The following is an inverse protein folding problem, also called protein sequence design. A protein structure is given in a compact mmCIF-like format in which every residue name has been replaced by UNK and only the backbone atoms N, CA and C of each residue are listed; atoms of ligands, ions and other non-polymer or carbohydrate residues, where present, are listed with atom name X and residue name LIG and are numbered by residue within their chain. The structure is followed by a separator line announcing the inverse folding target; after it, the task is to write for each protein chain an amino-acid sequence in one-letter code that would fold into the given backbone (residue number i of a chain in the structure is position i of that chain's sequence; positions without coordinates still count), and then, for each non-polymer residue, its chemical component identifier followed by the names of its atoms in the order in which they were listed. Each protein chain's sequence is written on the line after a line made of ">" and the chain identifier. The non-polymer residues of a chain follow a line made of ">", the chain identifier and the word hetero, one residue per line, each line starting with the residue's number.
data_IF_435135570938
#
_entry.id   IF_435135570938
#
_cell.length_a   1.000
_cell.length_b   1.000
_cell.length_c   1.000
_cell.angle_alpha   90.00
_cell.angle_beta   90.00
_cell.angle_gamma   90.00
#
_symmetry.space_group_name_H-M   'P 1'
#
loop_
_entity.id
_entity.type
_entity.pdbx_description
1 polymer ?
#
# COMPACT_ATOMS: atom_id res chain seq x y z
N UNK A 1 -34.83 6.68 5.51
CA UNK A 1 -34.94 5.93 7.22
C UNK A 1 -33.56 5.26 6.83
N UNK A 2 -32.74 4.92 7.84
CA UNK A 2 -31.61 4.73 8.58
C UNK A 2 -31.88 2.92 8.26
N UNK A 3 -30.94 2.13 8.14
CA UNK A 3 -30.89 0.55 7.87
C UNK A 3 -30.68 0.27 8.78
N UNK A 4 -31.73 -1.14 9.24
CA UNK A 4 -31.48 -1.63 10.52
C UNK A 4 -30.84 -2.71 10.80
N UNK A 5 -30.33 -3.47 9.34
CA UNK A 5 -29.74 -4.74 9.25
C UNK A 5 -28.94 -4.41 7.79
N UNK A 6 -27.33 -4.38 7.43
CA UNK A 6 -26.56 -4.59 6.86
C UNK A 6 -25.94 -5.54 6.33
N UNK A 7 -25.87 -5.99 4.53
CA UNK A 7 -25.01 -6.64 4.57
C UNK A 7 -23.62 -6.30 3.93
N UNK A 8 -22.57 -7.16 4.47
CA UNK A 8 -20.89 -6.43 3.72
C UNK A 8 -20.50 -7.24 2.95
N UNK A 9 -19.55 -7.21 1.83
CA UNK A 9 -19.16 -8.29 0.87
C UNK A 9 -17.69 -7.80 0.96
N UNK A 10 -17.02 -9.11 1.37
CA UNK A 10 -16.16 -8.66 1.82
C UNK A 10 -14.59 -8.80 0.65
N UNK A 11 -13.36 -9.32 0.65
CA UNK A 11 -12.66 -9.20 -0.78
C UNK A 11 -12.21 -10.64 -1.07
N UNK A 12 -12.64 -11.82 0.19
CA UNK A 12 -12.03 -12.88 -0.08
C UNK A 12 -10.61 -13.42 -0.22
N UNK A 13 -10.27 -14.33 -0.26
CA UNK A 13 -8.62 -14.62 -0.41
C UNK A 13 -7.89 -13.42 -0.99
N UNK A 14 -6.64 -13.03 -0.17
CA UNK A 14 -5.86 -12.13 -0.51
C UNK A 14 -4.83 -12.51 -1.71
N UNK A 15 -5.02 -11.55 -2.62
CA UNK A 15 -4.45 -11.63 -4.06
C UNK A 15 -3.35 -10.62 -4.44
N UNK A 16 -2.76 -10.25 -5.65
CA UNK A 16 -1.64 -9.56 -5.66
C UNK A 16 -2.41 -8.26 -6.00
N UNK A 17 -2.70 -6.70 -5.50
CA UNK A 17 -3.19 -5.71 -5.89
C UNK A 17 -5.00 -5.35 -5.10
N UNK A 18 -5.04 -6.86 -4.44
CA UNK A 18 -6.10 -7.38 -3.68
C UNK A 18 -5.75 -7.74 -2.23
N UNK A 19 -5.60 -7.07 -1.31
CA UNK A 19 -4.51 -7.57 -0.23
C UNK A 19 -5.81 -7.00 1.55
N UNK A 20 -4.99 -6.67 2.44
CA UNK A 20 -5.60 -6.74 3.26
C UNK A 20 -5.78 -5.36 3.88
N UNK A 21 -5.67 -4.36 2.79
CA UNK A 21 -6.26 -2.91 2.92
C UNK A 21 -7.92 -3.39 2.78
N UNK A 22 -8.73 -4.58 2.32
CA UNK A 22 -10.18 -4.40 2.71
C UNK A 22 -10.19 -5.02 3.93
N UNK A 23 -9.74 -5.82 4.55
CA UNK A 23 -9.47 -6.31 5.92
C UNK A 23 -9.76 -5.21 7.08
N UNK A 24 -8.62 -4.41 6.78
CA UNK A 24 -8.93 -3.04 7.59
C UNK A 24 -10.24 -2.20 7.08
N UNK A 25 -10.31 -2.07 6.03
CA UNK A 25 -11.54 -1.10 5.48
C UNK A 25 -13.01 -1.84 5.84
N UNK A 26 -13.15 -2.91 5.64
CA UNK A 26 -14.56 -3.74 6.30
C UNK A 26 -14.12 -4.10 7.52
N UNK A 27 -13.52 -3.75 8.76
CA UNK A 27 -13.57 -3.82 10.05
C UNK A 27 -14.49 -2.48 10.23
N UNK A 28 -13.53 -1.46 9.71
CA UNK A 28 -13.61 0.38 10.13
C UNK A 28 -15.34 0.20 9.74
N UNK A 29 -16.03 -0.20 8.59
CA UNK A 29 -17.18 -0.12 7.87
C UNK A 29 -18.42 -1.04 9.17
N UNK A 30 -17.71 -2.35 9.91
CA UNK A 30 -18.56 -2.98 10.80
C UNK A 30 -18.66 -2.23 11.69
N UNK A 31 -17.42 -1.87 12.59
CA UNK A 31 -17.35 -0.64 13.68
C UNK A 31 -18.52 0.39 13.45
N UNK A 32 -18.27 1.23 12.37
CA UNK A 32 -19.00 2.51 11.99
C UNK A 32 -20.43 2.08 12.35
N UNK A 33 -21.11 0.94 11.50
CA UNK A 33 -22.41 0.29 11.83
C UNK A 33 -22.81 -0.20 12.85
N UNK A 34 -21.97 -0.57 13.87
CA UNK A 34 -22.13 -1.19 15.28
C UNK A 34 -22.55 0.27 16.19
N UNK A 35 -21.62 1.22 16.21
CA UNK A 35 -21.48 2.58 16.91
C UNK A 35 -23.02 3.17 16.28
N UNK A 36 -23.52 3.41 15.40
CA UNK A 36 -24.98 3.43 14.65
C UNK A 36 -25.86 2.54 15.30
N UNK A 37 -25.44 1.03 15.83
CA UNK A 37 -26.69 0.21 16.31
C UNK A 37 -27.17 -0.61 15.06
N UNK A 38 -26.44 -0.93 13.52
CA UNK A 38 -26.91 -1.25 12.62
C UNK A 38 -26.54 -2.31 13.25
N UNK A 39 -27.41 -3.64 12.61
CA UNK A 39 -27.27 -4.89 12.55
C UNK A 39 -25.71 -5.14 10.93
N UNK A 40 -24.85 -6.24 11.54
CA UNK A 40 -24.31 -6.22 10.33
C UNK A 40 -24.14 -7.98 10.26
N UNK A 41 -24.50 -8.17 8.77
CA UNK A 41 -24.02 -9.65 7.99
C UNK A 41 -23.03 -9.11 7.41
N UNK A 42 -21.56 -10.06 7.72
CA UNK A 42 -20.20 -10.18 6.95
C UNK A 42 -20.60 -11.38 5.77
N UNK A 43 -20.33 -11.32 4.77
CA UNK A 43 -19.68 -12.59 4.18
C UNK A 43 -18.38 -12.03 3.22
N UNK A 44 -17.20 -13.09 3.65
CA UNK A 44 -15.96 -13.32 3.10
C UNK A 44 -15.19 -14.33 3.46
N UNK A 45 -14.81 -15.18 2.62
CA UNK A 45 -14.40 -16.74 2.49
C UNK A 45 -13.18 -16.67 3.45
N UNK A 46 -12.25 -15.76 3.65
CA UNK A 46 -11.31 -15.70 3.92
C UNK A 46 -10.92 -15.53 5.67
N UNK A 47 -10.86 -16.56 6.09
CA UNK A 47 -10.93 -16.93 7.51
C UNK A 47 -9.68 -16.50 8.43
N UNK A 48 -8.46 -15.66 7.47
CA UNK A 48 -7.30 -15.38 8.67
C UNK A 48 -7.68 -13.58 8.67
N UNK A 49 -8.52 -13.10 8.28
CA UNK A 49 -9.05 -11.37 8.32
C UNK A 49 -9.78 -11.13 9.94
N UNK A 50 -9.04 -9.81 10.29
CA UNK A 50 -9.91 -9.48 11.11
C UNK A 50 -11.33 -9.35 11.44
N UNK A 51 -12.04 -9.02 9.85
CA UNK A 51 -13.07 -8.52 10.18
C UNK A 51 -13.64 -10.06 10.43
N UNK A 52 -13.86 -11.12 10.12
CA UNK A 52 -14.38 -12.31 10.47
C UNK A 52 -13.80 -12.64 11.93
N UNK A 53 -13.75 -12.38 12.56
CA UNK A 53 -13.64 -12.62 13.89
C UNK A 53 -14.62 -12.18 14.45
N UNK A 54 -14.84 -13.51 15.78
CA UNK A 54 -15.90 -13.75 16.24
C UNK A 54 -16.37 -12.04 17.11
N UNK A 55 -17.56 -11.84 16.98
CA UNK A 55 -17.82 -10.59 17.93
C UNK A 55 -17.79 -9.22 17.53
N UNK A 56 -16.77 -9.36 16.03
CA UNK A 56 -16.90 -7.79 15.38
C UNK A 56 -17.66 -7.43 14.78
N UNK A 57 -18.62 -8.64 13.25
CA UNK A 57 -20.01 -8.36 12.97
C UNK A 57 -20.90 -9.60 13.60
N UNK A 58 -22.15 -9.02 13.65
CA UNK A 58 -23.19 -9.73 14.47
C UNK A 58 -23.65 -11.18 13.89
N UNK A 59 -22.83 -11.65 12.50
CA UNK A 59 -23.10 -12.67 11.94
C UNK A 59 -22.10 -12.43 10.75
N UNK A 60 -20.88 -13.88 11.01
CA UNK A 60 -20.14 -14.29 9.35
C UNK A 60 -20.94 -15.20 8.49
N UNK A 61 -20.61 -15.22 7.28
CA UNK A 61 -20.36 -16.64 6.53
C UNK A 61 -19.34 -16.55 5.61
N UNK A 62 -18.42 -17.87 5.85
CA UNK A 62 -17.92 -18.28 4.93
C UNK A 62 -17.90 -18.77 4.09
N UNK A 63 -18.43 -18.10 2.97
CA UNK A 63 -19.03 -18.23 1.15
C UNK A 63 -18.51 -17.90 0.48
N UNK A 64 -18.45 -18.45 -0.95
CA UNK A 64 -17.77 -18.40 -2.05
C UNK A 64 -18.27 -16.71 -2.75
N UNK A 65 -17.43 -15.96 -2.31
CA UNK A 65 -18.31 -14.35 -3.31
C UNK A 65 -18.30 -14.20 -4.66
N UNK A 66 -19.66 -14.88 -5.11
CA UNK A 66 -20.65 -15.12 -6.67
C UNK A 66 -22.22 -14.86 -6.14
N UNK A 67 -22.55 -14.46 -6.84
CA UNK A 67 -24.11 -13.88 -7.25
C UNK A 67 -25.06 -14.88 -6.27
N UNK A 68 -24.71 -16.14 -6.66
CA UNK A 68 -25.94 -17.43 -6.20
C UNK A 68 -25.63 -17.51 -4.46
N UNK A 69 -24.51 -17.37 -3.71
CA UNK A 69 -24.27 -17.83 -2.39
C UNK A 69 -24.80 -16.35 -1.85
N UNK A 70 -24.67 -14.75 -2.64
CA UNK A 70 -24.86 -13.81 -1.57
C UNK A 70 -26.39 -13.88 -1.79
N UNK A 71 -27.01 -13.89 -2.84
CA UNK A 71 -28.02 -14.20 -3.27
C UNK A 71 -28.58 -15.14 -1.47
N UNK A 72 -28.37 -16.40 -1.90
CA UNK A 72 -28.53 -17.26 -0.50
C UNK A 72 -28.44 -16.85 1.19
N UNK A 73 -27.86 -15.57 1.25
CA UNK A 73 -27.00 -14.82 2.44
C UNK A 73 -28.44 -13.63 2.40
N UNK A 74 -28.71 -13.22 1.27
CA UNK A 74 -29.74 -11.92 1.59
C UNK A 74 -30.78 -12.89 1.72
N UNK A 75 -31.58 -13.72 0.74
CA UNK A 75 -32.89 -14.66 1.24
C UNK A 75 -32.97 -14.89 2.54
N UNK A 76 -31.82 -15.30 3.05
CA UNK A 76 -32.18 -15.68 5.18
C UNK A 76 -32.26 -14.64 5.78
N UNK A 77 -31.15 -13.53 5.59
CA UNK A 77 -30.94 -12.83 6.30
C UNK A 77 -31.89 -11.61 5.84
N UNK A 78 -32.40 -11.33 4.84
CA UNK A 78 -33.10 -10.02 4.15
C UNK A 78 -32.47 -8.93 4.86
N UNK A 79 -31.24 -8.36 4.33
CA UNK A 79 -30.82 -6.94 5.07
C UNK A 79 -31.85 -5.79 4.04
N UNK A 80 -31.83 -4.99 5.17
CA UNK A 80 -32.08 -3.70 4.32
C UNK A 80 -31.31 -2.78 3.39
N UNK A 81 -29.70 -3.04 3.61
CA UNK A 81 -28.82 -2.57 2.45
C UNK A 81 -28.02 -3.16 2.17
N UNK A 82 -27.07 -3.06 1.51
CA UNK A 82 -26.03 -3.83 1.16
C UNK A 82 -24.57 -2.66 1.26
N UNK A 83 -23.62 -3.03 0.99
CA UNK A 83 -22.09 -2.34 0.98
C UNK A 83 -21.01 -2.82 0.35
N UNK A 84 -20.67 -2.65 -0.86
CA UNK A 84 -20.27 -3.18 -1.90
C UNK A 84 -18.66 -2.57 -1.75
N UNK A 85 -18.23 -1.75 -1.27
CA UNK A 85 -17.07 -0.55 -1.77
C UNK A 85 -16.44 -1.16 -0.60
N UNK A 86 -16.27 -2.24 0.14
CA UNK A 86 -15.50 -2.69 0.85
C UNK A 86 -14.81 -3.71 0.64
N UNK A 87 -15.32 -4.72 -0.44
CA UNK A 87 -14.51 -6.07 -0.96
C UNK A 87 -13.88 -6.10 -2.15
N UNK A 88 -12.81 -4.59 -2.08
CA UNK A 88 -12.20 -4.40 -3.32
C UNK A 88 -13.13 -5.27 -4.66
N UNK A 89 -12.26 -5.80 -6.12
CA UNK A 89 -12.96 -5.49 -7.11
C UNK A 89 -13.69 -7.14 -6.72
N UNK A 90 -13.78 -7.93 -6.28
CA UNK A 90 -14.39 -8.95 -6.00
C UNK A 90 -15.81 -8.04 -5.26
N UNK A 91 -15.98 -7.55 -4.57
CA UNK A 91 -16.94 -7.03 -4.13
C UNK A 91 -18.18 -6.17 -5.20
N UNK A 92 -17.35 -5.28 -5.77
CA UNK A 92 -17.94 -4.60 -6.90
C UNK A 92 -18.53 -5.15 -8.14
N UNK A 93 -17.83 -6.28 -8.58
CA UNK A 93 -17.85 -7.15 -9.72
C UNK A 93 -19.28 -8.14 -9.05
N UNK A 94 -19.74 -8.35 -7.92
CA UNK A 94 -20.29 -9.47 -7.55
C UNK A 94 -21.68 -8.64 -7.17
N UNK A 95 -21.67 -7.38 -6.91
CA UNK A 95 -22.71 -6.37 -6.66
C UNK A 95 -23.17 -5.84 -7.62
N UNK A 96 -22.87 -5.35 -8.72
CA UNK A 96 -23.27 -5.39 -10.44
C UNK A 96 -23.90 -7.09 -11.27
N UNK A 97 -23.15 -8.13 -10.69
CA UNK A 97 -24.13 -9.14 -11.25
C UNK A 97 -25.20 -9.04 -10.51
N UNK A 98 -25.39 -9.22 -9.35
CA UNK A 98 -26.59 -8.78 -7.97
C UNK A 98 -27.81 -8.32 -9.11
N UNK A 99 -27.00 -6.38 -9.23
CA UNK A 99 -28.30 -6.02 -9.73
C UNK A 99 -28.49 -6.09 -11.09
N UNK A 100 -27.63 -6.98 -12.02
CA UNK A 100 -28.38 -6.80 -13.88
C UNK A 100 -29.05 -7.90 -13.19
N UNK A 101 -28.74 -9.05 -12.42
CA UNK A 101 -30.12 -10.21 -12.04
C UNK A 101 -31.46 -9.36 -11.05
N UNK A 102 -31.12 -8.19 -10.92
CA UNK A 102 -32.15 -7.99 -10.36
C UNK A 102 -32.83 -8.42 -9.12
N UNK A 103 -31.51 -9.10 -8.26
CA UNK A 103 -31.66 -9.27 -6.68
C UNK A 103 -32.05 -8.37 -5.67
N UNK A 104 -30.94 -7.05 -6.07
CA UNK A 104 -31.77 -6.14 -5.07
C UNK A 104 -33.09 -5.82 -4.97
N UNK A 105 -33.55 -5.52 -5.85
CA UNK A 105 -34.96 -5.33 -6.47
C UNK A 105 -36.03 -6.45 -5.82
N UNK A 106 -35.97 -7.73 -6.47
CA UNK A 106 -36.07 -8.95 -6.11
C UNK A 106 -36.43 -8.97 -4.12
N UNK A 107 -35.18 -8.39 -3.60
CA UNK A 107 -35.09 -9.01 -2.00
C UNK A 107 -35.61 -7.23 -1.06
N UNK A 108 -36.01 -6.14 -2.26
CA UNK A 108 -36.02 -5.00 -1.65
C UNK A 108 -34.53 -3.96 -0.23
N UNK A 109 -33.38 -4.77 -0.73
CA UNK A 109 -32.58 -4.23 -0.22
C UNK A 109 -31.89 -3.15 -1.17
N UNK A 110 -31.21 -1.95 -0.45
CA UNK A 110 -30.69 -1.07 -1.06
C UNK A 110 -29.02 -1.05 -1.06
N UNK A 111 -28.56 -0.98 -2.16
CA UNK A 111 -27.18 -0.59 -2.52
C UNK A 111 -26.76 1.11 -1.30
N UNK A 112 -26.32 0.89 -0.41
CA UNK A 112 -25.57 2.04 0.65
C UNK A 112 -24.16 2.56 0.30
N UNK A 113 -24.09 3.61 0.32
CA UNK A 113 -22.50 4.59 -0.04
C UNK A 113 -22.69 4.86 -1.48
N UNK A 114 -21.96 4.34 -2.51
CA UNK A 114 -21.57 5.05 -4.09
C UNK A 114 -23.00 4.41 -4.82
N UNK A 115 -23.26 5.03 -5.02
CA UNK A 115 -24.91 4.37 -5.98
C UNK A 115 -24.08 3.28 -6.97
N UNK A 116 -24.49 2.08 -7.46
CA UNK A 116 -24.24 1.54 -8.74
C UNK A 116 -24.22 1.69 -9.70
N UNK A 117 -25.20 2.67 -10.09
CA UNK A 117 -24.81 3.22 -11.70
C UNK A 117 -23.14 4.26 -11.83
N UNK A 118 -22.81 4.77 -10.32
CA UNK A 118 -21.69 5.28 -10.18
C UNK A 118 -20.59 4.28 -10.66
N UNK A 119 -20.49 3.25 -9.42
CA UNK A 119 -19.78 2.07 -9.81
C UNK A 119 -19.35 1.91 -11.44
N UNK A 120 -20.69 1.40 -11.89
CA UNK A 120 -20.37 0.66 -13.24
C UNK A 120 -19.63 2.01 -13.97
N UNK A 121 -19.87 3.09 -13.88
CA UNK A 121 -19.65 4.38 -14.87
C UNK A 121 -18.32 4.92 -14.50
N UNK A 122 -17.56 4.29 -13.51
CA UNK A 122 -16.07 3.98 -13.23
C UNK A 122 -15.14 3.19 -13.54
N UNK A 123 -16.34 1.98 -13.33
CA UNK A 123 -15.39 0.55 -13.76
C UNK A 123 -15.37 0.54 -15.48
N UNK A 124 -16.03 1.11 -16.26
CA UNK A 124 -16.31 0.90 -17.44
C UNK A 124 -15.17 1.75 -17.98
N UNK A 125 -14.39 1.80 -18.78
CA UNK A 125 -13.29 3.03 -19.11
C UNK A 125 -13.73 4.17 -20.41
N UNK A 126 -14.65 3.13 -21.09
CA UNK A 126 -15.26 4.09 -21.77
C UNK A 126 -15.94 5.01 -21.55
N UNK A 127 -17.32 4.52 -20.40
CA UNK A 127 -17.92 5.59 -20.12
C UNK A 127 -17.22 6.29 -19.03
N UNK A 128 -16.47 6.49 -18.25
CA UNK A 128 -15.28 7.42 -17.42
C UNK A 128 -14.99 8.16 -18.06
N UNK A 129 -14.19 7.56 -19.55
CA UNK A 129 -13.61 9.06 -20.52
C UNK A 129 -14.63 9.52 -20.71
N UNK A 130 -15.66 9.23 -21.25
CA UNK A 130 -16.93 10.07 -22.20
C UNK A 130 -17.36 10.90 -20.88
N UNK A 131 -17.43 10.31 -19.43
CA UNK A 131 -17.63 11.61 -18.36
C UNK A 131 -16.85 12.08 -17.95
N UNK A 132 -15.78 12.09 -17.81
CA UNK A 132 -14.55 13.06 -17.65
C UNK A 132 -14.12 13.54 -19.05
N UNK A 133 -14.42 13.49 -19.98
CA UNK A 133 -14.78 14.50 -21.41
C UNK A 133 -15.87 15.19 -21.37
N UNK A 134 -17.15 15.43 -20.65
CA UNK A 134 -18.13 15.52 -20.80
C UNK A 134 -17.77 16.94 -19.69
N UNK A 135 -16.89 17.12 -18.60
CA UNK A 135 -16.65 18.12 -17.87
C UNK A 135 -15.05 18.64 -18.07
N UNK A 136 -14.84 18.39 -19.33
CA UNK A 136 -13.52 19.24 -20.06
C UNK A 136 -11.82 19.07 -19.70
N UNK A 137 -11.93 17.44 -19.02
CA UNK A 137 -10.88 17.08 -18.12
C UNK A 137 -10.27 16.25 -19.23
N UNK A 138 -9.07 15.68 -18.55
CA UNK A 138 -8.22 15.13 -19.91
C UNK A 138 -8.10 13.44 -19.69
N UNK A 139 -8.38 12.98 -19.91
CA UNK A 139 -7.63 11.53 -19.74
C UNK A 139 -6.93 10.45 -20.46
N UNK A 140 -5.69 9.61 -20.36
CA UNK A 140 -4.43 9.27 -21.01
C UNK A 140 -5.43 8.52 -22.68
N UNK A 141 -4.67 8.92 -23.78
CA UNK A 141 -5.58 8.02 -24.61
C UNK A 141 -5.04 6.97 -24.50
N UNK A 142 -6.50 6.14 -24.72
CA UNK A 142 -7.02 5.05 -24.56
C UNK A 142 -8.00 4.56 -25.48
N UNK A 143 -8.02 3.24 -26.12
CA UNK A 143 -8.49 2.59 -27.05
C UNK A 143 -9.42 1.46 -26.69
N UNK A 144 -10.43 0.86 -26.62
CA UNK A 144 -11.17 -0.34 -26.12
C UNK A 144 -10.85 -1.39 -27.47
N UNK A 145 -10.39 -2.59 -26.89
CA UNK A 145 -10.57 -3.52 -28.00
C UNK A 145 -11.16 -4.74 -27.41
N UNK A 146 -12.16 -5.65 -28.56
CA UNK A 146 -13.23 -6.46 -28.53
C UNK A 146 -12.71 -7.38 -28.98
N UNK A 147 -11.59 -7.47 -29.80
CA UNK A 147 -10.71 -8.85 -29.77
C UNK A 147 -9.03 -8.44 -30.41
N UNK A 148 -8.35 -9.42 -30.61
CA UNK A 148 -7.05 -9.79 -30.52
C UNK A 148 -6.66 -8.32 -31.54
N UNK A 149 -7.45 -8.56 -32.49
CA UNK A 149 -7.19 -7.50 -34.01
C UNK A 149 -6.96 -6.34 -33.41
N UNK A 150 -8.24 -5.49 -32.76
CA UNK A 150 -8.39 -4.74 -32.29
C UNK A 150 -7.79 -3.96 -31.31
N UNK A 151 -6.76 -5.03 -30.61
CA UNK A 151 -6.08 -4.89 -29.97
C UNK A 151 -4.54 -4.35 -30.19
N UNK A 152 -4.45 -4.97 -31.43
CA UNK A 152 -3.41 -4.60 -32.46
C UNK A 152 -3.17 -3.35 -32.47
N UNK A 153 -4.33 -2.97 -33.72
CA UNK A 153 -4.75 -1.81 -34.33
C UNK A 153 -5.08 -0.40 -33.05
N UNK A 154 -5.36 -0.91 -31.56
CA UNK A 154 -5.68 0.23 -31.23
C UNK A 154 -4.07 0.75 -31.38
N UNK A 155 -2.70 -0.23 -30.85
CA UNK A 155 -1.49 -0.30 -30.39
C UNK A 155 -0.96 0.79 -31.70
N UNK A 156 -1.41 0.35 -32.96
CA UNK A 156 -0.48 1.01 -34.44
C UNK A 156 -0.93 2.48 -33.86
N UNK A 157 -2.77 2.58 -33.16
CA UNK A 157 -2.99 3.85 -33.24
C UNK A 157 -2.09 5.03 -32.08
N UNK A 158 -2.01 4.29 -30.79
CA UNK A 158 -1.02 4.64 -29.85
C UNK A 158 0.49 4.83 -29.54
N UNK A 159 1.10 4.21 -30.38
CA UNK A 159 2.56 3.88 -30.43
C UNK A 159 3.02 3.06 -29.11
N UNK A 160 3.67 1.81 -29.41
CA UNK A 160 4.43 0.99 -28.64
C UNK A 160 5.44 2.11 -27.34
N UNK A 161 5.87 2.24 -26.60
CA UNK A 161 5.07 1.00 -25.48
C UNK A 161 3.95 1.02 -25.03
N UNK A 162 2.88 -0.32 -25.13
CA UNK A 162 1.67 -0.05 -24.27
C UNK A 162 1.28 -0.80 -23.62
N UNK A 163 0.42 -0.72 -22.36
CA UNK A 163 -0.48 -1.33 -22.25
C UNK A 163 -1.75 -1.88 -21.81
N UNK A 164 -1.89 -3.11 -21.74
CA UNK A 164 -3.47 -3.94 -22.23
C UNK A 164 -3.69 -4.16 -20.82
N UNK A 165 -5.19 -3.90 -20.45
CA UNK A 165 -5.69 -4.08 -19.13
C UNK A 165 -7.22 -4.80 -19.01
N UNK A 166 -7.45 -5.91 -18.95
CA UNK A 166 -9.12 -6.36 -18.55
C UNK A 166 -9.79 -5.29 -17.83
N UNK A 167 -11.27 -5.37 -18.61
CA UNK A 167 -12.22 -3.83 -17.90
C UNK A 167 -12.64 -4.97 -17.14
N UNK A 168 -13.34 -4.43 -15.55
CA UNK A 168 -13.59 -4.82 -14.61
C UNK A 168 -12.41 -5.87 -13.68
N UNK A 169 -11.31 -5.47 -13.78
CA UNK A 169 -9.98 -6.21 -13.49
C UNK A 169 -9.53 -5.51 -12.16
N UNK A 170 -8.66 -6.14 -11.01
CA UNK A 170 -7.96 -5.27 -10.13
C UNK A 170 -6.71 -5.51 -9.99
N UNK A 171 -5.72 -5.01 -9.29
CA UNK A 171 -4.21 -5.70 -9.87
C UNK A 171 -3.36 -6.13 -10.61
N UNK A 172 -3.86 -5.77 -11.63
CA UNK A 172 -3.55 -5.80 -12.60
C UNK A 172 -3.45 -7.23 -13.37
N UNK A 173 -4.36 -8.09 -12.75
CA UNK A 173 -4.69 -9.61 -13.37
C UNK A 173 -5.29 -9.25 -14.80
N UNK A 174 -4.59 -10.10 -16.24
CA UNK A 174 -5.15 -10.47 -17.30
C UNK A 174 -4.68 -8.89 -17.68
N UNK A 175 -3.63 -7.60 -17.21
CA UNK A 175 -3.36 -6.62 -17.33
C UNK A 175 -1.82 -6.63 -17.58
N UNK A 176 -0.93 -6.16 -18.67
CA UNK A 176 0.80 -6.42 -18.72
C UNK A 176 1.02 -5.15 -19.90
N UNK A 177 2.32 -4.85 -20.32
CA UNK A 177 2.78 -3.98 -20.84
C UNK A 177 3.19 -5.27 -22.00
N UNK A 178 2.81 -4.61 -23.48
CA UNK A 178 3.53 -4.73 -24.89
C UNK A 178 4.25 -3.60 -25.37
N UNK A 179 5.66 -4.32 -25.31
CA UNK A 179 6.77 -3.29 -25.79
C UNK A 179 6.50 -3.28 -27.60
N UNK A 180 6.03 -4.12 -28.09
CA UNK A 180 5.84 -4.79 -29.36
C UNK A 180 4.23 -5.90 -29.54
N UNK A 181 4.37 -6.00 -31.15
CA UNK A 181 3.13 -6.62 -31.52
C UNK A 181 2.88 -7.70 -30.78
N UNK A 182 4.04 -8.61 -31.16
CA UNK A 182 4.14 -10.01 -30.14
C UNK A 182 3.86 -10.08 -29.11
N UNK A 183 4.51 -9.51 -28.12
CA UNK A 183 3.98 -9.34 -27.05
C UNK A 183 2.61 -8.89 -26.41
N UNK A 184 1.49 -7.61 -27.62
CA UNK A 184 0.33 -7.31 -26.81
C UNK A 184 -0.35 -8.27 -27.73
N UNK A 185 -0.28 -9.25 -28.44
CA UNK A 185 -0.99 -10.33 -29.19
C UNK A 185 -1.10 -11.17 -27.92
N UNK A 186 -0.03 -11.86 -27.54
CA UNK A 186 -0.17 -12.80 -26.13
C UNK A 186 -0.66 -12.13 -25.09
N UNK A 187 -0.61 -10.76 -24.78
CA UNK A 187 -1.22 -10.40 -23.42
C UNK A 187 -2.54 -10.50 -24.23
N UNK A 188 -3.35 -10.26 -24.94
CA UNK A 188 -4.16 -9.87 -25.78
C UNK A 188 -5.39 -11.22 -25.55
N UNK A 189 -5.03 -12.41 -26.11
CA UNK A 189 -5.32 -13.58 -26.40
C UNK A 189 -5.40 -13.92 -24.73
N UNK A 190 -4.57 -13.90 -23.74
CA UNK A 190 -4.90 -14.35 -21.98
C UNK A 190 -6.15 -13.36 -21.37
N UNK A 191 -6.01 -12.12 -21.54
CA UNK A 191 -7.08 -11.15 -21.17
C UNK A 191 -8.39 -11.03 -21.55
N UNK A 192 -8.45 -11.90 -23.07
CA UNK A 192 -9.60 -11.82 -23.41
C UNK A 192 -10.27 -12.86 -23.25
N UNK A 193 -9.73 -14.17 -22.71
CA UNK A 193 -9.87 -15.51 -21.97
C UNK A 193 -10.74 -15.55 -21.07
N UNK A 194 -10.47 -14.20 -20.09
CA UNK A 194 -11.32 -13.55 -19.02
C UNK A 194 -11.81 -12.42 -18.79
N UNK A 195 -12.21 -11.90 -19.92
CA UNK A 195 -12.77 -10.53 -19.80
C UNK A 195 -13.16 -10.26 -21.17
N UNK A 196 -14.16 -9.87 -21.48
CA UNK A 196 -15.22 -9.53 -22.72
C UNK A 196 -14.60 -8.09 -23.04
N UNK A 197 -13.72 -7.30 -22.44
CA UNK A 197 -13.09 -5.80 -23.42
C UNK A 197 -11.64 -5.84 -22.51
N UNK A 198 -10.97 -5.78 -23.45
CA UNK A 198 -9.28 -4.88 -23.46
C UNK A 198 -9.28 -3.65 -23.74
N UNK A 199 -8.60 -2.71 -22.84
CA UNK A 199 -8.14 -1.50 -23.11
C UNK A 199 -6.90 -1.04 -23.08
N UNK A 200 -6.27 -0.76 -24.45
CA UNK A 200 -5.20 -0.24 -24.53
C UNK A 200 -4.52 0.99 -24.75
N UNK A 201 -3.59 1.26 -23.20
CA UNK A 201 -2.86 2.30 -22.96
C UNK A 201 -1.69 2.80 -23.13
N UNK A 202 -1.25 4.32 -23.21
CA UNK A 202 0.34 4.22 -23.00
C UNK A 202 0.81 4.06 -21.80
N UNK A 203 1.75 3.32 -21.51
CA UNK A 203 2.36 2.56 -20.53
C UNK A 203 2.65 3.01 -19.42
N UNK A 204 2.56 3.15 -18.48
CA UNK A 204 2.91 3.07 -16.99
C UNK A 204 2.84 2.22 -16.02
N UNK A 205 4.46 1.24 -16.17
CA UNK A 205 4.94 0.31 -15.51
C UNK A 205 4.69 0.03 -13.92
N UNK A 206 4.09 -1.13 -13.11
CA UNK A 206 4.29 -1.48 -11.73
C UNK A 206 3.92 -2.83 -11.42
N UNK A 207 4.51 -3.79 -10.68
CA UNK A 207 3.69 -4.62 -9.98
C UNK A 207 4.32 -4.87 -7.97
N UNK A 208 3.24 -5.34 -7.43
CA UNK A 208 4.26 -5.77 -6.13
C UNK A 208 3.19 -6.41 -5.30
N UNK A 209 3.77 -7.30 -4.26
CA UNK A 209 2.80 -8.09 -3.31
C UNK A 209 2.15 -7.37 -2.07
N UNK A 210 2.99 -6.65 -1.56
CA UNK A 210 3.22 -5.95 -0.41
C UNK A 210 3.91 -4.56 -0.14
N UNK A 211 3.46 -2.91 0.73
CA UNK A 211 4.06 -2.07 1.15
C UNK A 211 4.60 -2.13 2.53
N UNK A 212 5.36 -1.21 2.60
CA UNK A 212 6.04 -0.68 4.24
C UNK A 212 5.93 0.69 4.12
N UNK A 213 5.32 1.39 5.24
CA UNK A 213 5.16 2.98 5.25
C UNK A 213 6.07 3.54 6.74
N UNK A 214 6.92 4.36 6.20
CA UNK A 214 7.69 5.18 7.17
C UNK A 214 7.36 6.42 6.94
N UNK A 215 7.31 6.95 8.42
CA UNK A 215 6.89 8.24 8.72
C UNK A 215 8.42 9.22 9.10
N UNK A 216 8.83 9.62 8.87
CA UNK A 216 10.02 11.25 9.36
C UNK A 216 9.68 12.13 8.55
N UNK A 217 10.29 13.17 9.55
CA UNK A 217 10.37 15.16 9.35
C UNK A 217 10.85 15.30 8.15
N UNK A 218 11.77 14.86 7.41
CA UNK A 218 12.78 15.04 6.32
C UNK A 218 12.39 13.85 5.28
N UNK A 219 12.41 13.44 3.98
CA UNK A 219 12.72 13.03 3.09
C UNK A 219 13.63 11.78 3.41
N UNK A 220 14.74 12.17 3.32
CA UNK A 220 16.09 11.17 3.43
C UNK A 220 15.84 10.36 4.88
N UNK A 221 15.13 11.18 5.74
CA UNK A 221 14.55 10.49 7.23
C UNK A 221 13.61 9.15 6.87
N UNK A 222 12.38 9.68 6.41
CA UNK A 222 11.32 8.79 5.61
C UNK A 222 11.68 7.33 5.12
N UNK A 223 12.49 7.59 3.47
CA UNK A 223 12.84 7.01 3.02
C UNK A 223 13.92 6.01 3.27
N UNK A 224 14.85 6.43 3.92
CA UNK A 224 15.73 4.97 4.54
C UNK A 224 15.35 4.30 5.81
N UNK A 225 14.27 4.86 6.64
CA UNK A 225 13.34 4.17 7.37
C UNK A 225 13.11 2.80 6.56
N UNK A 226 11.53 3.70 5.58
CA UNK A 226 11.04 2.71 4.55
C UNK A 226 11.95 1.23 4.05
N UNK A 227 13.30 2.07 3.30
CA UNK A 227 14.16 0.91 2.77
C UNK A 227 14.29 -0.02 4.26
N UNK A 228 14.53 0.32 5.11
CA UNK A 228 14.78 -1.05 6.24
C UNK A 228 13.76 -1.39 6.71
N UNK A 229 12.39 -1.21 6.35
CA UNK A 229 10.99 -2.19 6.47
C UNK A 229 10.54 -3.29 5.61
N UNK A 230 11.56 -2.98 3.95
CA UNK A 230 10.89 -3.58 3.53
C UNK A 230 11.58 -4.91 3.36
N UNK A 231 13.07 -4.89 3.61
CA UNK A 231 13.61 -6.23 3.73
C UNK A 231 14.65 -6.27 4.57
N UNK A 232 14.96 -7.36 5.53
CA UNK A 232 15.72 -7.03 6.43
C UNK A 232 17.21 -7.36 6.50
N UNK A 233 17.64 -7.80 4.85
CA UNK A 233 19.07 -7.49 4.75
C UNK A 233 18.81 -6.03 3.83
N UNK A 234 17.93 -5.02 3.51
CA UNK A 234 18.79 -3.82 3.01
C UNK A 234 18.49 -2.75 4.71
N UNK A 235 19.58 -2.06 4.87
CA UNK A 235 20.12 -1.13 6.06
C UNK A 235 19.74 0.08 5.32
N UNK A 236 18.93 0.54 4.24
CA UNK A 236 18.94 1.85 4.01
C UNK A 236 19.08 2.08 2.22
N UNK A 237 19.35 3.29 2.01
CA UNK A 237 19.50 3.44 0.65
C UNK A 237 21.17 3.28 -0.01
N UNK A 238 21.53 2.13 0.34
CA UNK A 238 23.17 1.68 0.00
C UNK A 238 23.56 1.32 -1.41
N UNK A 239 24.63 2.15 -1.57
CA UNK A 239 25.11 2.09 -2.91
C UNK A 239 26.07 0.69 -3.38
N UNK A 240 26.50 -0.26 -2.39
CA UNK A 240 27.14 -1.37 -2.41
C UNK A 240 25.91 -2.09 -2.91
N UNK A 241 24.96 -2.57 -2.42
CA UNK A 241 23.98 -3.85 -2.74
C UNK A 241 24.33 -4.07 -4.32
N UNK A 242 23.99 -2.96 -5.26
CA UNK A 242 24.30 -3.73 -6.74
C UNK A 242 25.08 -2.80 -7.65
N UNK A 243 25.10 -2.79 -8.59
CA UNK A 243 26.12 -1.93 -9.90
C UNK A 243 25.40 -1.50 -10.86
N UNK A 244 26.09 -0.27 -11.37
CA UNK A 244 25.49 0.55 -12.03
C UNK A 244 24.76 -0.23 -13.64
N UNK A 245 24.16 0.19 -13.84
CA UNK A 245 23.55 -0.27 -14.98
C UNK A 245 22.53 0.30 -15.30
N UNK A 246 22.36 1.11 -16.41
CA UNK A 246 21.80 2.38 -17.08
C UNK A 246 20.39 1.61 -17.83
N UNK A 247 20.35 0.24 -18.26
CA UNK A 247 19.21 -0.44 -18.02
C UNK A 247 18.02 -0.88 -16.89
N UNK A 248 18.49 -0.95 -16.46
CA UNK A 248 17.93 -1.34 -14.93
C UNK A 248 17.15 -0.01 -14.17
N UNK A 249 18.04 1.38 -14.75
CA UNK A 249 17.28 2.50 -14.29
C UNK A 249 16.43 3.46 -15.79
N UNK A 250 16.59 2.99 -16.23
CA UNK A 250 15.59 3.08 -17.74
C UNK A 250 14.32 1.87 -17.58
N UNK A 251 14.76 0.76 -17.05
CA UNK A 251 13.33 -0.23 -17.41
C UNK A 251 13.44 -0.48 -15.07
N UNK A 252 12.17 0.45 -14.93
CA UNK A 252 12.12 0.13 -13.45
C UNK A 252 12.39 -1.73 -13.06
N UNK A 253 12.70 -2.09 -12.31
CA UNK A 253 12.89 -3.15 -11.57
C UNK A 253 12.76 -2.94 -9.84
N UNK A 254 12.39 -3.85 -9.16
CA UNK A 254 12.45 -4.10 -7.66
C UNK A 254 13.42 -3.50 -7.11
N UNK A 255 14.57 -3.72 -7.88
CA UNK A 255 16.27 -3.19 -7.59
C UNK A 255 16.65 -1.68 -7.97
N UNK A 256 15.89 -0.96 -8.40
CA UNK A 256 16.08 0.73 -9.15
C UNK A 256 17.04 1.07 -8.04
N UNK A 257 16.08 1.27 -6.96
CA UNK A 257 16.71 2.12 -5.67
C UNK A 257 18.13 2.01 -5.66
N UNK A 258 18.26 0.67 -5.81
CA UNK A 258 20.20 -0.02 -5.17
C UNK A 258 21.20 0.37 -6.37
N UNK A 259 20.68 0.68 -7.58
CA UNK A 259 21.18 0.62 -9.19
C UNK A 259 21.01 2.00 -9.01
N UNK A 260 20.31 2.99 -8.38
CA UNK A 260 20.58 4.30 -8.51
C UNK A 260 21.51 4.59 -7.42
N UNK A 261 21.51 4.33 -6.26
CA UNK A 261 22.60 4.70 -4.99
C UNK A 261 23.65 4.41 -5.54
N UNK A 262 24.18 3.23 -6.62
CA UNK A 262 25.90 3.03 -7.14
C UNK A 262 25.72 4.33 -8.04
N UNK A 263 24.58 4.55 -8.87
CA UNK A 263 24.85 5.75 -9.95
C UNK A 263 25.58 6.87 -9.34
N UNK A 264 24.62 7.50 -8.39
CA UNK A 264 24.89 8.36 -7.49
C UNK A 264 26.45 8.23 -7.22
N UNK A 265 26.83 7.61 -6.49
CA UNK A 265 27.99 7.26 -5.83
C UNK A 265 28.98 6.72 -7.06
N UNK A 266 29.17 6.46 -8.52
CA UNK A 266 29.67 6.74 -9.62
C UNK A 266 29.89 7.82 -10.03
N UNK A 267 29.18 9.22 -9.54
CA UNK A 267 29.21 10.13 -10.08
C UNK A 267 27.95 10.58 -11.11
N UNK A 268 27.20 10.08 -11.34
CA UNK A 268 26.19 10.21 -12.05
C UNK A 268 25.35 11.33 -11.70
N UNK A 269 25.42 12.68 -12.61
CA UNK A 269 24.61 13.85 -12.59
C UNK A 269 22.94 13.50 -12.06
N UNK A 270 22.27 14.63 -11.07
CA UNK A 270 21.00 14.58 -10.92
C UNK A 270 19.99 14.22 -12.55
N UNK A 271 20.70 15.27 -13.67
CA UNK A 271 19.96 15.43 -14.63
C UNK A 271 20.13 14.25 -15.69
N UNK A 272 20.98 13.24 -15.94
CA UNK A 272 21.57 12.20 -16.48
C UNK A 272 20.35 11.32 -15.51
N UNK A 273 19.92 11.11 -14.11
CA UNK A 273 19.31 10.13 -13.68
C UNK A 273 17.80 10.60 -13.77
N UNK A 274 17.31 11.60 -13.99
CA UNK A 274 16.20 12.23 -14.22
C UNK A 274 16.00 11.74 -15.68
N UNK A 275 16.73 12.10 -16.70
CA UNK A 275 17.14 11.12 -18.42
C UNK A 275 16.52 10.02 -18.48
N UNK A 276 17.30 9.07 -17.30
CA UNK A 276 17.34 7.96 -17.29
C UNK A 276 16.00 7.19 -16.78
N UNK A 277 15.68 7.72 -15.32
CA UNK A 277 14.27 7.56 -14.86
C UNK A 277 13.00 8.27 -14.58
N UNK A 278 13.06 9.37 -15.05
CA UNK A 278 12.16 9.99 -14.85
C UNK A 278 11.65 10.56 -13.41
N UNK A 279 12.38 10.15 -12.50
CA UNK A 279 12.12 10.34 -10.99
C UNK A 279 12.38 11.30 -11.12
N UNK A 280 11.45 12.43 -10.17
CA UNK A 280 11.66 14.29 -9.94
C UNK A 280 12.95 14.71 -9.26
N UNK A 281 13.58 15.23 -10.06
CA UNK A 281 14.60 16.21 -9.59
C UNK A 281 15.10 16.34 -7.92
N UNK A 282 13.79 16.82 -7.57
CA UNK A 282 13.81 16.95 -6.30
C UNK A 282 13.84 15.56 -5.23
N UNK A 283 13.61 14.57 -5.62
CA UNK A 283 13.92 13.04 -5.16
C UNK A 283 15.51 12.73 -5.34
N UNK A 284 15.81 12.59 -6.13
CA UNK A 284 17.07 12.63 -6.73
C UNK A 284 18.42 13.56 -5.88
N UNK A 285 17.73 14.77 -5.98
CA UNK A 285 18.65 15.49 -5.15
C UNK A 285 18.65 14.99 -3.57
N UNK A 286 17.64 14.40 -2.98
CA UNK A 286 17.92 14.22 -1.89
C UNK A 286 18.20 12.47 -1.87
N UNK A 287 18.26 11.89 -2.65
CA UNK A 287 19.13 10.58 -2.54
C UNK A 287 20.50 10.73 -2.54
N UNK A 288 20.88 11.74 -3.50
CA UNK A 288 22.50 12.55 -3.53
C UNK A 288 22.57 12.59 -2.24
N UNK A 289 21.98 13.70 -1.41
CA UNK A 289 22.51 13.85 -0.15
C UNK A 289 22.92 13.03 0.78
N UNK A 290 22.02 11.24 0.60
CA UNK A 290 22.22 10.26 1.66
C UNK A 290 23.70 10.13 0.97
N UNK A 291 23.86 9.58 -0.49
CA UNK A 291 24.71 9.42 -1.09
C UNK A 291 26.44 9.93 -0.74
N UNK A 292 26.16 11.13 -0.84
CA UNK A 292 27.79 12.13 -0.71
C UNK A 292 28.05 12.32 0.90
N UNK A 293 26.69 11.88 1.88
CA UNK A 293 27.05 12.05 3.49
C UNK A 293 27.37 10.74 3.76
N UNK A 294 26.82 9.42 3.11
CA UNK A 294 27.51 8.27 3.29
C UNK A 294 29.01 7.94 2.84
N UNK A 295 29.58 8.83 1.34
CA UNK A 295 30.50 8.93 1.05
C UNK A 295 31.63 9.78 2.09
N UNK A 296 31.11 10.69 2.68
CA UNK A 296 31.54 11.84 3.94
C UNK A 296 32.22 10.88 4.84
N UNK A 297 31.34 9.51 5.50
CA UNK A 297 31.26 9.36 6.32
C UNK A 297 32.51 8.18 6.20
N UNK A 298 33.00 7.77 5.06
CA UNK A 298 33.52 6.48 4.96
C UNK A 298 34.63 7.02 4.75
N UNK A 299 35.50 8.59 4.76
CA UNK A 299 36.31 9.26 5.15
C UNK A 299 36.81 9.31 6.58
N UNK A 300 36.00 9.10 7.65
CA UNK A 300 36.13 9.49 8.81
C UNK A 300 36.52 7.81 9.50
N UNK A 301 37.45 7.50 10.25
CA UNK A 301 37.82 6.89 11.13
C UNK A 301 36.80 7.13 12.32
N UNK A 302 36.12 5.82 13.23
CA UNK A 302 35.12 6.21 14.04
C UNK A 302 35.84 6.92 15.29
N UNK A 303 37.25 7.23 15.84
CA UNK A 303 37.91 7.96 16.53
C UNK A 303 37.29 9.36 16.64
N UNK A 304 37.23 9.69 15.29
CA UNK A 304 36.96 10.96 14.52
C UNK A 304 35.38 11.74 14.27
N UNK A 305 34.40 10.95 14.81
CA UNK A 305 32.95 10.59 14.38
C UNK A 305 32.43 11.70 15.92
N UNK A 306 32.48 12.63 15.55
CA UNK A 306 31.83 14.15 16.41
C UNK A 306 30.22 14.33 16.73
N UNK A 307 29.45 14.50 17.91
CA UNK A 307 28.62 14.67 17.88
C UNK A 307 27.71 15.07 17.28
N UNK A 308 27.87 16.37 16.19
CA UNK A 308 27.18 16.84 15.51
C UNK A 308 27.49 15.92 13.90
N UNK A 309 28.23 15.23 13.32
CA UNK A 309 27.81 14.15 12.12
C UNK A 309 27.41 13.27 12.91
N UNK A 310 27.49 12.71 14.09
CA UNK A 310 26.57 11.76 14.28
C UNK A 310 24.83 12.05 14.43
N UNK A 311 24.45 13.50 14.84
CA UNK A 311 23.46 13.40 15.07
C UNK A 311 22.85 13.52 13.29
N UNK A 312 23.84 14.90 12.41
CA UNK A 312 23.38 14.48 11.22
C UNK A 312 23.08 13.11 10.50
N UNK A 313 24.02 12.27 10.66
CA UNK A 313 23.40 11.05 9.75
C UNK A 313 22.21 10.31 10.80
N UNK A 314 21.87 10.49 11.64
CA UNK A 314 20.88 10.00 12.39
C UNK A 314 19.62 10.89 11.53
N UNK A 315 19.54 12.23 11.73
CA UNK A 315 18.81 13.76 11.22
C UNK A 315 18.52 13.14 9.45
N UNK A 316 19.01 12.60 8.81
CA UNK A 316 18.94 11.85 7.58
C UNK A 316 18.30 10.65 7.72
N UNK A 317 18.72 9.63 8.46
CA UNK A 317 17.93 8.60 8.94
C UNK A 317 18.94 7.16 8.30
N UNK A 318 19.95 7.54 8.35
CA UNK A 318 21.09 6.40 9.15
C UNK A 318 20.83 5.64 9.86
N UNK A 319 20.97 4.53 9.82
CA UNK A 319 20.87 3.42 10.84
C UNK A 319 22.28 3.20 11.91
N UNK A 320 22.47 2.85 12.70
CA UNK A 320 23.89 2.33 13.81
C UNK A 320 24.69 1.11 12.94
N UNK A 321 24.03 0.48 12.41
CA UNK A 321 24.37 -0.33 11.00
C UNK A 321 25.42 0.27 10.37
N UNK A 322 24.57 0.96 9.22
CA UNK A 322 25.30 1.46 7.94
C UNK A 322 26.46 2.42 8.49
N UNK A 323 26.07 3.74 9.68
CA UNK A 323 27.02 4.27 10.06
C UNK A 323 28.21 3.57 10.28
N UNK A 324 27.90 2.31 11.49
CA UNK A 324 29.35 1.70 11.63
C UNK A 324 29.72 0.87 10.38
N UNK A 325 29.29 0.47 9.39
CA UNK A 325 30.04 0.40 7.94
C UNK A 325 31.00 0.91 7.31
N UNK A 326 30.32 2.43 7.55
CA UNK A 326 31.13 3.64 6.90
C UNK A 326 32.45 3.38 7.17
N UNK A 327 32.38 3.97 8.62
CA UNK A 327 33.36 4.34 9.92
C UNK A 327 34.45 3.05 9.83
N UNK A 328 33.97 2.41 9.37
CA UNK A 328 34.69 0.92 9.69
C UNK A 328 34.57 0.25 11.32
N UNK A 329 33.37 0.09 12.01
CA UNK A 329 33.32 0.06 13.16
C UNK A 329 32.15 -0.79 13.25
N UNK A 330 31.68 -1.69 14.53
CA UNK A 330 30.33 -2.00 14.79
C UNK A 330 29.19 -1.36 14.84
N UNK A 331 28.43 -1.85 15.03
CA UNK A 331 26.72 -1.05 15.24
C UNK A 331 27.01 -1.05 16.79
N UNK A 332 26.99 -1.66 17.56
CA UNK A 332 26.86 -1.49 19.18
C UNK A 332 27.75 -0.43 19.45
N UNK A 333 28.89 -0.05 18.91
CA UNK A 333 30.21 0.55 19.38
C UNK A 333 29.43 2.29 18.66
N UNK A 334 28.88 2.10 17.44
CA UNK A 334 27.84 3.26 17.17
C UNK A 334 26.80 3.77 18.16
N UNK A 335 25.99 3.09 18.31
CA UNK A 335 24.98 3.06 19.76
C UNK A 335 25.69 3.27 20.80
N UNK A 336 26.67 2.92 21.36
CA UNK A 336 27.13 3.31 22.82
C UNK A 336 27.46 4.87 22.31
N UNK A 337 28.28 5.23 21.18
CA UNK A 337 28.81 6.35 21.04
C UNK A 337 27.30 7.57 21.36
N UNK A 338 26.46 7.13 20.13
CA UNK A 338 25.33 7.91 20.10
C UNK A 338 24.51 7.95 21.77
N UNK A 339 24.44 7.12 22.36
CA UNK A 339 24.20 6.89 23.85
C UNK A 339 24.99 8.28 24.43
N UNK A 340 26.71 7.90 24.36
CA UNK A 340 26.93 8.81 25.26
C UNK A 340 27.20 10.26 25.00
N UNK A 341 26.99 10.34 23.84
CA UNK A 341 26.52 11.94 23.14
C UNK A 341 25.10 12.07 23.52
N UNK A 342 24.23 11.43 24.23
CA UNK A 342 22.44 12.02 24.48
C UNK A 342 22.23 12.03 23.16
N UNK A 343 22.20 11.08 22.05
CA UNK A 343 21.79 11.12 20.64
C UNK A 343 20.42 10.37 20.59
N UNK A 344 19.30 10.40 21.13
CA UNK A 344 18.27 9.78 20.94
C UNK A 344 16.89 10.71 20.32
N UNK A 345 16.18 9.40 19.10
CA UNK A 345 15.22 10.09 18.95
C UNK A 345 14.40 10.85 19.81
N UNK A 346 12.99 11.65 19.44
CA UNK A 346 11.63 11.92 19.91
C UNK A 346 10.53 10.99 19.28
N UNK A 347 9.81 11.07 20.51
CA UNK A 347 8.38 10.49 20.03
C UNK A 347 7.47 10.93 19.74
N UNK A 348 6.94 10.99 18.72
CA UNK A 348 5.75 12.80 17.99
C UNK A 348 4.63 11.41 17.55
N UNK A 349 3.26 12.47 18.15
CA UNK A 349 2.19 12.11 17.58
C UNK A 349 1.61 12.40 16.54
N UNK A 350 0.84 11.69 15.82
CA UNK A 350 0.32 12.07 14.54
C UNK A 350 -1.03 12.52 15.01
N UNK A 351 -1.04 13.60 14.78
CA UNK A 351 -2.52 14.48 15.22
C UNK A 351 -3.59 14.98 13.90
N UNK A 352 -3.40 14.44 12.85
CA UNK A 352 -4.29 15.03 11.54
C UNK A 352 -4.38 16.46 11.18
N UNK A 353 -3.77 17.68 11.87
CA UNK A 353 -3.99 19.44 12.16
C UNK A 353 -2.42 19.75 12.58
N UNK A 354 -1.57 18.68 12.24
CA UNK A 354 -0.03 19.50 12.15
C UNK A 354 0.09 20.41 13.69
N UNK A 355 -0.69 19.82 14.39
CA UNK A 355 0.05 20.20 15.90
C UNK A 355 -1.01 21.48 16.29
N UNK A 356 -1.96 21.97 15.30
CA UNK A 356 -2.87 23.22 15.47
C UNK A 356 -4.12 22.81 16.80
N UNK A 357 -4.41 21.36 17.36
CA UNK A 357 -4.80 20.87 18.29
C UNK A 357 -4.50 20.03 19.09
N UNK A 358 -4.31 19.62 20.58
CA UNK A 358 -4.11 18.22 21.26
C UNK A 358 -4.51 16.51 20.88
N UNK A 359 -3.36 16.31 20.16
CA UNK A 359 -4.32 14.77 19.71
C UNK A 359 -4.50 14.08 21.23
N UNK A 360 -5.61 13.07 20.81
CA UNK A 360 -6.72 12.59 21.81
C UNK A 360 -6.06 11.23 21.98
N UNK A 361 -5.32 10.93 20.50
CA UNK A 361 -4.84 9.42 20.65
C UNK A 361 -2.96 9.33 20.47
N UNK A 362 -2.83 8.10 20.65
CA UNK A 362 -1.72 7.80 20.91
C UNK A 362 -0.80 6.80 19.30
N UNK A 363 -0.94 7.66 18.58
CA UNK A 363 -0.20 7.29 17.14
C UNK A 363 1.03 8.08 16.53
N UNK A 364 2.01 6.84 16.62
CA UNK A 364 3.73 7.67 17.23
C UNK A 364 4.63 7.34 16.08
N UNK A 365 5.07 8.12 15.84
CA UNK A 365 6.31 7.76 15.45
C UNK A 365 7.44 8.45 15.99
N UNK A 366 9.07 8.04 15.38
CA UNK A 366 10.08 8.22 16.19
C UNK A 366 11.06 9.05 15.32
N UNK A 367 11.64 10.24 15.52
CA UNK A 367 12.25 10.94 14.86
C UNK A 367 13.78 12.17 15.19
N UNK A 368 14.55 11.83 14.78
CA UNK A 368 15.54 12.65 15.02
C UNK A 368 15.57 14.00 14.83
N UNK A 369 14.83 14.91 14.04
CA UNK A 369 14.78 16.08 13.69
C UNK A 369 13.69 16.97 14.35
N UNK A 370 13.56 16.39 16.10
CA UNK A 370 12.71 17.08 17.03
C UNK A 370 14.01 17.18 18.18
N UNK A 371 13.20 17.97 18.95
CA UNK A 371 13.57 18.30 20.20
C UNK A 371 12.98 18.02 21.69
N UNK A 372 11.69 17.53 21.54
CA UNK A 372 11.30 16.98 22.94
C UNK A 372 10.49 15.85 22.82
N UNK A 373 9.78 14.80 23.56
CA UNK A 373 8.92 14.19 23.19
C UNK A 373 7.11 14.66 23.01
N UNK A 374 6.35 13.91 22.85
CA UNK A 374 5.11 14.77 22.69
C UNK A 374 4.42 14.06 24.08
N UNK A 375 4.73 13.23 24.21
CA UNK A 375 4.24 12.01 25.34
C UNK A 375 5.46 12.13 27.01
N UNK A 376 4.56 11.64 27.66
CA UNK A 376 5.86 11.54 29.06
C UNK A 376 5.49 9.42 28.81
N UNK A 377 6.54 9.03 29.73
CA UNK A 377 6.66 7.65 29.89
C UNK A 377 6.98 6.87 30.83
N UNK A 378 5.90 7.37 32.00
CA UNK A 378 5.23 7.05 33.37
C UNK A 378 4.89 5.82 33.76
N UNK A 379 4.42 5.44 32.82
CA UNK A 379 3.54 3.93 32.62
C UNK A 379 3.98 2.55 31.95
N UNK A 380 3.84 2.02 32.85
CA UNK A 380 4.07 0.18 32.26
C UNK A 380 3.64 -0.16 31.29
N UNK A 381 4.08 -1.13 30.74
CA UNK A 381 2.98 -1.53 28.99
C UNK A 381 3.60 -2.49 28.71
N UNK A 382 2.98 -3.48 28.21
CA UNK A 382 3.26 -4.90 27.42
C UNK A 382 3.36 -4.77 25.83
N UNK A 383 4.54 -4.92 25.45
CA UNK A 383 4.92 -4.88 23.98
C UNK A 383 4.09 -5.45 23.43
N UNK A 384 3.66 -5.19 22.23
CA UNK A 384 3.50 -6.45 20.96
C UNK A 384 3.98 -5.83 19.94
N UNK A 385 4.89 -7.02 19.05
CA UNK A 385 5.65 -6.80 18.08
C UNK A 385 4.38 -7.53 16.69
N UNK A 386 4.36 -6.31 16.17
CA UNK A 386 3.04 -7.00 14.35
C UNK A 386 4.35 -7.90 13.30
N UNK A 387 3.99 -8.26 12.37
CA UNK A 387 4.54 -8.91 11.05
C UNK A 387 5.54 -8.00 10.28
N UNK A 388 5.38 -6.87 10.27
CA UNK A 388 5.75 -5.84 9.04
C UNK A 388 4.97 -6.40 8.16
N UNK A 389 5.93 -6.08 6.83
CA UNK A 389 5.51 -6.20 5.44
C UNK A 389 4.76 -7.51 4.80
N UNK A 390 3.42 -7.79 4.72
CA UNK A 390 2.98 -8.80 3.87
C UNK A 390 3.99 -9.26 2.94
N UNK A 391 4.11 -10.75 3.15
CA UNK A 391 5.47 -11.33 1.84
C UNK A 391 5.06 -12.85 1.68
N UNK A 392 5.19 -13.52 0.69
CA UNK A 392 4.94 -15.18 0.54
C UNK A 392 5.49 -15.69 1.52
N UNK A 393 4.66 -16.47 2.71
CA UNK A 393 4.44 -17.41 4.10
C UNK A 393 4.61 -16.45 4.93
N UNK A 394 4.06 -15.44 4.90
CA UNK A 394 4.02 -14.31 6.15
C UNK A 394 2.45 -13.12 5.63
N UNK A 395 1.91 -13.53 6.30
CA UNK A 395 0.47 -12.48 5.78
C UNK A 395 -0.49 -11.73 6.86
N UNK A 396 -1.82 -11.57 6.47
CA UNK A 396 -3.08 -11.13 7.52
C UNK A 396 -2.76 -12.08 8.38
N UNK A 397 -2.90 -13.96 8.54
CA UNK A 397 -2.98 -14.56 9.56
C UNK A 397 -2.26 -13.71 10.90
N UNK A 398 -0.57 -13.36 10.68
CA UNK A 398 -0.06 -12.75 11.81
C UNK A 398 -0.46 -11.59 11.99
N UNK A 399 -1.15 -10.77 11.47
CA UNK A 399 -1.83 -9.62 12.01
C UNK A 399 -3.00 -9.98 13.14
N UNK A 400 -3.76 -11.18 12.24
CA UNK A 400 -4.74 -11.66 12.98
C UNK A 400 -4.59 -12.08 14.45
N UNK A 401 -3.52 -12.81 14.50
CA UNK A 401 -2.58 -13.13 16.07
C UNK A 401 -2.56 -12.15 16.49
N UNK A 402 -1.91 -10.68 16.34
CA UNK A 402 -1.25 -10.08 17.01
C UNK A 402 -2.63 -8.82 17.98
N UNK A 403 -3.50 -9.02 16.85
CA UNK A 403 -4.63 -7.59 17.34
C UNK A 403 -5.55 -8.98 18.06
N UNK A 404 -5.48 -10.42 17.65
CA UNK A 404 -6.15 -10.92 18.62
C UNK A 404 -5.50 -10.84 20.44
N UNK A 405 -4.00 -10.90 20.22
CA UNK A 405 -3.37 -10.79 21.30
C UNK A 405 -3.58 -9.43 22.06
N UNK A 406 -3.55 -8.36 21.07
CA UNK A 406 -3.91 -6.62 21.60
C UNK A 406 -5.39 -6.86 22.49
N UNK A 407 -6.44 -7.41 21.70
CA UNK A 407 -7.45 -7.21 22.22
C UNK A 407 -8.30 -8.04 23.96
N UNK A 408 -7.52 -9.50 24.04
CA UNK A 408 -7.19 -10.49 25.29
C UNK A 408 -6.05 -9.15 26.19
N UNK A 409 -5.17 -8.83 25.81
CA UNK A 409 -4.51 -8.14 26.78
C UNK A 409 -5.22 -6.72 27.24
N UNK A 410 -6.12 -6.18 26.54
CA UNK A 410 -6.93 -5.22 26.62
C UNK A 410 -8.13 -5.34 27.69
N UNK A 411 -8.62 -6.85 27.05
CA UNK A 411 -9.75 -7.30 28.07
C UNK A 411 -9.06 -7.57 29.45
N UNK A 412 -8.25 -7.53 29.70
CA UNK A 412 -7.26 -8.00 30.84
C UNK A 412 -6.98 -6.45 32.24
N UNK A 413 -7.17 -5.63 31.13
CA UNK A 413 -6.75 -3.73 31.12
C UNK A 413 -5.57 -3.99 31.41
N UNK A 414 -4.82 -4.69 30.96
CA UNK A 414 -3.57 -4.44 30.71
C UNK A 414 -2.89 -3.23 29.75
N UNK A 415 -2.47 -2.63 29.75
CA UNK A 415 -1.73 -1.52 28.90
C UNK A 415 -0.71 -2.22 27.35
N UNK A 416 -1.12 -1.46 26.52
CA UNK A 416 -0.58 -2.61 25.26
C UNK A 416 0.29 -0.97 24.19
N UNK A 417 1.26 -1.39 23.96
CA UNK A 417 1.96 -0.81 22.73
C UNK A 417 2.40 -1.90 21.50
N UNK A 418 1.65 -1.41 20.55
CA UNK A 418 2.08 -1.86 19.35
C UNK A 418 3.05 -1.56 18.68
N UNK A 419 3.80 -2.31 18.01
CA UNK A 419 4.95 -1.98 17.17
C UNK A 419 4.95 -2.49 15.64
N UNK A 420 4.51 -1.80 15.05
CA UNK A 420 4.39 -2.72 13.68
C UNK A 420 4.81 -1.42 12.23
N UNK A 421 4.76 -1.63 10.83
CA UNK A 421 5.28 -1.03 10.09
C UNK A 421 4.55 -1.72 8.30
#
# INVERSE_FOLDING_TARGET
>A
DVPKKVLIIGSGGLSIGQAGEFDYSGSQAIKALHEENIQTVLINPNIATVQTSKGLADKVYFLPLVPEYVEQVIRVERPDGVLLTFGGQTGLNCGVELERAGIFNKYNVKILGTPIQAIIDTEDRKIFSEKIGAIGEKVAPSLAAHSVQDALDAADKLGYPVMARAAFSLGGLGSGFADNKEELKSLASQALSHSNQLIIDKSLKGKSVGEAMAIGRKFEEAFQKALRMVDENVNGFDPYLKKVNDDDLMEPTDKRMFVLAAALREGYTVDKLYNLTKIDRWFLQKMKNIVDYNTFLESIAQVNLTKQMLLRAKRIGFSDKQIAVAVKSTEVAIRKQRHDFSITPFVKQIDTVAAEWPATTNYLYLTYNASSHDLSFDEEHVIVIGSGVYRIGSSVEFDWCAVGCLRELRKLNIRTVMINY
#
